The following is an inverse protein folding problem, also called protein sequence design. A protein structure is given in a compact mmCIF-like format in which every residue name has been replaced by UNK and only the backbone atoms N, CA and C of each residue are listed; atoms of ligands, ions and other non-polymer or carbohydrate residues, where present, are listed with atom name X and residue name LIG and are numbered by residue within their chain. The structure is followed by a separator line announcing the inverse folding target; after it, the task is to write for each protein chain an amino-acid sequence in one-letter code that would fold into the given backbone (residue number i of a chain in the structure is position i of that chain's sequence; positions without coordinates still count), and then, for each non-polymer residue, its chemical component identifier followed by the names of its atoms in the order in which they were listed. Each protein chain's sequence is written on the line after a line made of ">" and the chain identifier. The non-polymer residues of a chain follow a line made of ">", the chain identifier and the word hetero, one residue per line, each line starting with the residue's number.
data_IF_191837424764
#
_entry.id   IF_191837424764
#
_cell.length_a   1.000
_cell.length_b   1.000
_cell.length_c   1.000
_cell.angle_alpha   90.00
_cell.angle_beta   90.00
_cell.angle_gamma   90.00
#
_symmetry.space_group_name_H-M   'P 1'
#
loop_
_entity.id
_entity.type
_entity.pdbx_description
1 polymer ?
#
# COMPACT_ATOMS: atom_id res chain seq x y z
N UNK A 1 13.68 -24.68 -14.57
CA UNK A 1 13.40 -23.87 -14.62
C UNK A 1 13.38 -23.42 -13.35
N UNK A 2 12.64 -23.44 -13.39
CA UNK A 2 12.74 -22.91 -11.33
C UNK A 2 13.77 -21.92 -11.66
N UNK A 3 14.97 -22.00 -11.42
CA UNK A 3 16.11 -20.94 -11.18
C UNK A 3 15.48 -18.94 -11.61
N UNK A 4 15.10 -19.40 -12.30
CA UNK A 4 14.36 -17.86 -12.77
C UNK A 4 13.32 -17.27 -11.59
N UNK A 5 12.47 -18.52 -11.22
CA UNK A 5 11.99 -17.82 -10.48
C UNK A 5 12.66 -17.77 -9.36
N UNK A 6 13.31 -18.80 -9.05
CA UNK A 6 13.89 -18.64 -7.48
C UNK A 6 14.61 -17.48 -7.01
N UNK A 7 15.05 -16.96 -8.28
CA UNK A 7 16.05 -15.47 -8.39
C UNK A 7 15.30 -14.58 -7.76
N UNK A 8 13.99 -14.41 -8.51
CA UNK A 8 13.36 -13.06 -8.27
C UNK A 8 12.36 -13.37 -6.58
N UNK A 9 12.62 -14.63 -6.09
CA UNK A 9 11.18 -14.69 -5.45
C UNK A 9 11.45 -13.67 -3.93
N UNK A 10 12.89 -13.17 -3.61
CA UNK A 10 12.91 -12.54 -2.64
C UNK A 10 12.79 -11.03 -3.31
N UNK A 11 12.16 -10.65 -4.53
CA UNK A 11 12.53 -9.69 -5.16
C UNK A 11 11.25 -9.11 -5.54
N UNK A 12 9.93 -10.07 -4.94
CA UNK A 12 8.38 -9.40 -5.40
C UNK A 12 8.39 -8.22 -4.75
N UNK A 13 7.69 -7.03 -5.31
CA UNK A 13 7.91 -6.22 -4.55
C UNK A 13 6.31 -6.19 -3.62
N UNK A 14 6.51 -5.35 -2.32
CA UNK A 14 5.69 -5.54 -1.33
C UNK A 14 4.76 -4.57 -1.76
N UNK A 15 3.62 -4.88 -1.71
CA UNK A 15 2.42 -3.83 -1.48
C UNK A 15 1.79 -4.25 -0.39
N UNK A 16 1.63 -2.85 0.27
CA UNK A 16 1.00 -2.61 1.75
C UNK A 16 -0.35 -2.59 1.19
N UNK A 17 -1.57 -3.35 2.03
CA UNK A 17 -2.84 -2.90 1.41
C UNK A 17 -3.67 -2.69 2.92
N UNK A 18 -3.93 -1.42 3.08
CA UNK A 18 -4.61 -0.60 4.41
C UNK A 18 -5.51 -0.48 4.38
N UNK A 19 -6.77 -1.36 4.58
CA UNK A 19 -8.52 -1.04 4.46
C UNK A 19 -9.16 -1.98 5.85
N UNK A 20 -9.84 -1.60 6.37
CA UNK A 20 -10.42 -2.20 7.60
C UNK A 20 -11.58 -2.83 6.70
N UNK A 21 -11.87 -2.77 5.76
CA UNK A 21 -13.04 -3.96 5.39
C UNK A 21 -12.06 -5.76 4.67
N UNK A 22 -12.55 -5.89 5.70
CA UNK A 22 -11.71 -7.93 5.40
C UNK A 22 -12.01 -8.47 3.62
N UNK A 23 -13.03 -7.74 3.48
CA UNK A 23 -13.62 -8.83 2.13
C UNK A 23 -12.14 -7.68 0.54
N UNK A 24 -12.51 -6.31 0.99
CA UNK A 24 -11.80 -5.50 0.28
C UNK A 24 -10.27 -5.88 0.22
N UNK A 25 -9.55 -6.71 1.51
CA UNK A 25 -8.05 -6.35 1.58
C UNK A 25 -7.89 -7.89 0.53
N UNK A 26 -8.73 -8.93 1.25
CA UNK A 26 -8.57 -10.05 0.78
C UNK A 26 -8.96 -10.07 -0.65
N UNK A 27 -10.29 -9.34 -1.99
CA UNK A 27 -9.86 -9.39 -2.77
C UNK A 27 -8.49 -8.91 -3.72
N UNK A 28 -8.17 -7.60 -3.10
CA UNK A 28 -7.16 -6.87 -3.38
C UNK A 28 -5.82 -7.93 -3.59
N UNK A 29 -5.50 -8.22 -2.31
CA UNK A 29 -4.11 -9.42 -1.80
C UNK A 29 -4.48 -9.99 -2.81
N UNK A 30 -5.52 -10.84 -3.49
CA UNK A 30 -5.20 -12.23 -4.14
C UNK A 30 -5.32 -11.70 -5.35
N UNK A 31 -5.33 -10.41 -5.90
CA UNK A 31 -5.36 -9.69 -7.17
C UNK A 31 -3.50 -9.77 -7.17
N UNK A 32 -3.13 -9.13 -6.44
CA UNK A 32 -1.73 -8.53 -6.26
C UNK A 32 -1.06 -9.67 -6.38
N UNK A 33 -0.90 -10.59 -5.60
CA UNK A 33 0.04 -12.26 -5.80
C UNK A 33 -0.31 -12.56 -6.53
N UNK A 34 -1.97 -12.75 -7.56
CA UNK A 34 -1.41 -13.16 -9.07
C UNK A 34 -0.78 -12.39 -9.94
N UNK A 35 -0.61 -11.15 -9.77
CA UNK A 35 0.14 -10.59 -10.67
C UNK A 35 1.68 -9.86 -10.01
N UNK A 36 2.05 -10.79 -9.18
CA UNK A 36 3.35 -11.10 -9.24
C UNK A 36 4.15 -10.47 -8.14
N UNK A 37 3.09 -10.12 -7.11
CA UNK A 37 3.04 -9.16 -6.15
C UNK A 37 3.35 -9.68 -4.56
N UNK A 38 4.26 -9.41 -4.06
CA UNK A 38 3.63 -9.76 -2.41
C UNK A 38 2.93 -8.51 -1.70
N UNK A 39 1.53 -9.08 -1.15
CA UNK A 39 0.66 -8.62 -0.66
C UNK A 39 0.86 -8.66 0.88
N UNK A 40 1.00 -7.15 1.91
CA UNK A 40 1.10 -7.45 2.67
C UNK A 40 -0.27 -6.42 3.50
N UNK A 41 -0.51 -6.91 4.32
CA UNK A 41 -2.21 -6.65 5.15
C UNK A 41 -2.47 -5.75 6.56
N UNK A 42 -2.68 -5.02 6.77
CA UNK A 42 -3.07 -4.17 8.19
C UNK A 42 -4.53 -3.30 7.83
N UNK A 43 -5.61 -3.87 9.18
CA UNK A 43 -6.46 -3.07 8.66
C UNK A 43 -6.92 -1.93 9.71
N UNK A 44 -5.96 -0.83 9.68
CA UNK A 44 -5.77 0.31 9.97
C UNK A 44 -4.55 1.03 10.60
N UNK A 45 -4.39 2.17 10.74
CA UNK A 45 -2.80 2.90 10.43
C UNK A 45 -1.68 2.48 11.37
N UNK A 46 -2.33 2.06 12.47
CA UNK A 46 -1.67 1.97 13.64
C UNK A 46 -1.10 0.35 13.13
N UNK A 47 -1.70 -0.54 12.74
CA UNK A 47 -1.37 -1.27 12.53
C UNK A 47 -0.30 -1.29 11.36
N UNK A 48 -0.81 -0.99 10.02
CA UNK A 48 0.76 -0.48 8.62
C UNK A 48 2.19 0.18 9.66
N UNK A 49 1.89 0.91 10.20
CA UNK A 49 3.18 1.69 10.97
C UNK A 49 3.92 0.04 11.73
N UNK A 50 3.43 -0.25 12.48
CA UNK A 50 3.80 -1.75 13.23
C UNK A 50 4.44 -2.73 12.22
N UNK A 51 3.74 -2.97 10.78
CA UNK A 51 3.81 -3.45 10.48
C UNK A 51 5.30 -3.22 9.54
N UNK A 52 5.37 -1.87 9.31
CA UNK A 52 6.11 -1.19 8.72
C UNK A 52 7.93 -1.18 9.16
N UNK A 53 7.40 -0.65 10.65
CA UNK A 53 8.88 -1.08 11.56
C UNK A 53 9.38 -2.44 11.55
N UNK A 54 8.36 -3.32 11.76
CA UNK A 54 8.70 -4.79 11.88
C UNK A 54 10.01 -5.03 10.31
N UNK A 55 8.86 -4.67 9.27
CA UNK A 55 9.63 -5.47 7.99
C UNK A 55 10.82 -4.64 7.76
N UNK A 56 11.03 -2.97 8.25
CA UNK A 56 12.30 -2.83 8.15
C UNK A 56 13.31 -2.77 8.58
N UNK A 57 13.02 -3.75 9.83
CA UNK A 57 14.38 -4.33 10.64
C UNK A 57 14.89 -5.80 10.07
N UNK A 58 13.84 -6.14 8.81
CA UNK A 58 14.50 -7.27 8.48
C UNK A 58 14.72 -7.13 7.09
N UNK A 59 14.86 -5.60 6.23
CA UNK A 59 15.71 -4.66 5.38
C UNK A 59 14.39 -5.03 4.10
N UNK A 60 13.25 -4.90 4.74
CA UNK A 60 11.77 -5.40 3.76
C UNK A 60 10.86 -3.92 3.97
N UNK A 61 10.24 -2.81 2.63
CA UNK A 61 10.13 -1.78 2.52
C UNK A 61 9.18 -2.10 1.53
N UNK A 62 7.86 -1.39 1.82
CA UNK A 62 6.56 -2.06 0.80
C UNK A 62 6.87 -0.53 -0.41
N UNK A 63 7.05 -1.43 -1.93
CA UNK A 63 7.02 -0.43 -2.88
C UNK A 63 5.68 0.76 -3.26
N UNK A 64 4.68 0.02 -2.47
CA UNK A 64 3.37 0.67 -2.96
C UNK A 64 2.73 0.48 -1.17
N UNK A 65 2.04 1.79 -0.68
CA UNK A 65 0.88 1.64 -0.13
C UNK A 65 -0.46 1.80 -0.87
N UNK A 66 -1.64 0.99 -0.37
CA UNK A 66 -2.39 0.90 -0.84
C UNK A 66 -3.48 1.77 0.24
N UNK A 67 -3.95 2.69 0.12
CA UNK A 67 -4.15 3.37 1.53
C UNK A 67 -5.83 3.96 1.58
N UNK A 68 -6.78 3.25 2.33
CA UNK A 68 -8.21 3.35 2.24
C UNK A 68 -8.20 4.67 3.70
N UNK A 69 -8.78 5.94 3.27
CA UNK A 69 -8.82 7.05 4.03
C UNK A 69 -9.86 6.50 5.11
N UNK A 70 -10.91 5.92 5.01
CA UNK A 70 -11.75 5.79 6.05
C UNK A 70 -11.87 4.53 7.27
N UNK A 71 -11.07 4.46 7.89
CA UNK A 71 -10.74 3.43 8.89
C UNK A 71 -10.71 3.81 10.26
N UNK A 72 -11.29 3.49 10.96
CA UNK A 72 -11.26 3.60 12.44
C UNK A 72 -10.01 3.65 13.18
N UNK A 73 -10.08 4.02 14.57
CA UNK A 73 -9.06 4.47 15.14
C UNK A 73 -7.95 5.37 14.62
N UNK A 74 -6.53 4.79 13.68
CA UNK A 74 -5.99 5.89 12.99
C UNK A 74 -6.15 5.93 11.59
N UNK A 75 -7.04 7.25 11.48
CA UNK A 75 -7.58 7.11 9.98
C UNK A 75 -5.98 7.57 9.00
N UNK A 76 -6.89 7.17 7.79
CA UNK A 76 -5.66 7.17 6.64
C UNK A 76 -5.06 8.83 6.60
N UNK A 77 -5.74 9.85 6.87
CA UNK A 77 -4.61 10.98 6.90
C UNK A 77 -3.66 11.28 8.13
N UNK A 78 -4.05 10.60 9.35
CA UNK A 78 -3.25 10.27 10.60
C UNK A 78 -2.41 9.79 10.36
N UNK A 79 -2.15 8.32 9.04
CA UNK A 79 -1.30 7.44 9.45
C UNK A 79 0.25 8.51 8.15
N UNK A 80 -0.61 8.93 7.23
CA UNK A 80 -0.01 10.01 6.15
C UNK A 80 1.08 10.72 7.24
N UNK A 81 0.72 11.71 8.14
CA UNK A 81 1.48 12.06 8.98
C UNK A 81 2.32 11.91 9.59
N UNK A 82 1.96 10.15 9.99
CA UNK A 82 3.08 9.79 11.16
C UNK A 82 3.79 8.98 10.13
N UNK A 83 3.86 8.94 9.02
CA UNK A 83 4.33 8.25 7.89
C UNK A 83 5.84 9.27 7.37
N UNK A 84 5.15 10.29 7.15
CA UNK A 84 5.68 11.69 6.68
C UNK A 84 6.73 11.82 7.54
N UNK A 85 6.79 11.57 8.86
CA UNK A 85 7.70 12.42 10.36
C UNK A 85 8.70 11.11 10.50
N UNK A 86 8.20 9.94 10.06
CA UNK A 86 8.79 8.83 10.42
C UNK A 86 10.05 8.74 9.59
N UNK A 87 9.27 8.43 8.29
CA UNK A 87 10.11 7.91 7.26
C UNK A 87 11.19 8.60 6.43
N UNK A 88 11.13 9.80 6.01
CA UNK A 88 12.43 10.24 5.35
C UNK A 88 13.41 10.23 5.90
N UNK A 89 13.71 9.99 6.24
CA UNK A 89 15.65 9.71 6.50
C UNK A 89 16.00 8.36 6.57
N UNK A 90 14.83 7.10 6.60
CA UNK A 90 15.75 5.50 7.02
C UNK A 90 15.27 4.51 5.71
N UNK A 91 14.59 4.59 4.90
CA UNK A 91 13.63 3.90 3.77
C UNK A 91 13.83 4.43 2.61
N UNK A 92 13.82 3.80 1.50
CA UNK A 92 12.79 4.32 0.14
C UNK A 92 11.45 4.79 0.50
N UNK A 93 11.11 5.70 0.00
CA UNK A 93 9.85 6.39 0.27
C UNK A 93 8.79 5.21 -0.49
N UNK A 94 8.18 4.52 -0.29
CA UNK A 94 6.45 3.43 -0.92
C UNK A 94 5.64 4.75 -1.53
N UNK A 95 5.36 4.33 -2.76
CA UNK A 95 4.15 5.29 -3.47
C UNK A 95 2.72 5.09 -3.08
N UNK A 96 2.54 6.06 -2.25
CA UNK A 96 1.42 5.87 -1.72
C UNK A 96 -0.03 6.13 -2.55
N UNK A 97 -0.49 5.04 -2.60
CA UNK A 97 -1.65 5.59 -3.31
C UNK A 97 -2.78 5.28 -2.57
N UNK A 98 -3.98 6.50 -2.78
CA UNK A 98 -5.25 6.36 -1.69
C UNK A 98 -6.06 6.26 -2.74
N UNK A 99 -7.03 4.99 -1.78
CA UNK A 99 -8.23 4.81 -2.09
C UNK A 99 -9.63 5.34 -1.09
N UNK A 100 -10.24 6.11 -2.08
CA UNK A 100 -11.35 6.63 -1.23
C UNK A 100 -12.85 7.43 -2.41
N UNK A 101 -13.59 7.52 -1.22
CA UNK A 101 -14.72 7.95 -2.65
C UNK A 101 -15.03 9.59 -3.23
N UNK A 102 -15.15 10.25 -4.10
CA UNK A 102 -15.32 10.90 -4.54
C UNK A 102 -14.99 12.33 -3.94
N UNK A 103 -16.05 12.40 -2.75
CA UNK A 103 -16.17 13.35 -2.34
C UNK A 103 -14.88 13.84 -0.84
N UNK A 104 -14.03 12.87 -1.03
CA UNK A 104 -12.92 13.05 -0.05
C UNK A 104 -11.88 13.22 -0.78
N UNK A 105 -11.40 13.19 -2.17
CA UNK A 105 -10.03 12.96 -3.06
C UNK A 105 -9.78 14.05 -2.61
N UNK A 106 -10.37 15.51 -2.72
CA UNK A 106 -9.68 17.07 -2.59
C UNK A 106 -8.83 17.22 -1.35
N UNK A 107 -9.11 16.68 -0.48
CA UNK A 107 -8.66 16.43 0.90
C UNK A 107 -6.84 15.87 0.94
N UNK A 108 -6.44 15.36 0.09
CA UNK A 108 -5.49 14.95 -0.31
C UNK A 108 -3.79 15.15 -0.58
N UNK A 109 -4.52 16.46 -0.89
CA UNK A 109 -3.19 17.62 -1.83
C UNK A 109 -2.20 17.69 -0.67
N UNK A 110 -0.83 17.63 -0.67
CA UNK A 110 0.19 18.14 0.01
C UNK A 110 0.56 16.87 1.17
N UNK A 111 -0.20 15.83 0.97
CA UNK A 111 0.03 14.40 2.29
C UNK A 111 1.32 13.59 1.12
N UNK A 112 2.13 14.09 -0.06
CA UNK A 112 2.92 12.87 -0.17
C UNK A 112 1.86 11.93 -1.25
N UNK A 113 1.34 12.10 -1.61
CA UNK A 113 0.39 10.97 -2.12
C UNK A 113 0.25 11.41 -3.75
N UNK A 114 0.66 10.09 -4.34
CA UNK A 114 0.98 9.79 -5.88
C UNK A 114 0.20 9.63 -6.54
N UNK A 115 -0.99 9.04 -6.12
CA UNK A 115 -2.22 8.40 -7.00
C UNK A 115 -3.36 8.53 -6.28
N UNK A 116 -4.48 9.16 -6.81
CA UNK A 116 -5.77 8.44 -5.85
C UNK A 116 -6.91 7.68 -6.89
N UNK A 117 -7.34 6.92 -6.53
CA UNK A 117 -8.08 5.46 -6.69
C UNK A 117 -9.61 5.88 -6.26
N UNK A 118 -10.69 6.39 -6.98
CA UNK A 118 -11.71 6.92 -6.39
C UNK A 118 -13.09 5.40 -6.66
N UNK A 119 -13.65 5.14 -5.46
CA UNK A 119 -14.41 3.85 -5.25
C UNK A 119 -15.82 4.59 -6.14
N UNK A 120 -16.39 3.62 -6.43
CA UNK A 120 -16.29 2.11 -6.82
C UNK A 120 -15.00 1.99 -7.88
N UNK A 121 -14.18 1.20 -7.73
CA UNK A 121 -13.06 1.03 -8.51
C UNK A 121 -12.94 -0.41 -9.19
N UNK A 122 -12.30 -0.82 -10.47
CA UNK A 122 -12.37 -2.37 -10.88
C UNK A 122 -10.81 -2.55 -10.14
N UNK A 123 -10.85 -4.02 -10.13
CA UNK A 123 -8.91 -4.32 -9.75
C UNK A 123 -8.22 -4.18 -10.70
N UNK A 124 -8.54 -4.59 -12.20
CA UNK A 124 -7.67 -4.14 -13.14
C UNK A 124 -6.90 -2.93 -13.38
N UNK A 125 -7.86 -1.70 -13.03
CA UNK A 125 -7.43 -0.55 -12.75
C UNK A 125 -6.78 -0.03 -11.69
N UNK A 126 -6.56 -0.90 -10.51
CA UNK A 126 -6.33 -0.69 -9.25
C UNK A 126 -4.20 -1.24 -9.26
N UNK A 127 -4.78 -2.60 -10.24
CA UNK A 127 -3.13 -3.16 -10.68
C UNK A 127 -2.55 -2.56 -11.80
N UNK A 128 -2.98 -1.89 -12.30
CA UNK A 128 -2.22 -1.23 -13.40
C UNK A 128 -1.81 0.47 -13.16
N UNK A 129 -2.21 0.83 -12.04
CA UNK A 129 -1.70 1.94 -11.03
C UNK A 129 -0.48 1.41 -10.28
N UNK A 130 -0.80 -0.15 -9.97
CA UNK A 130 0.11 -0.38 -9.22
C UNK A 130 1.65 -0.67 -9.73
N UNK A 131 1.23 -1.23 -11.08
CA UNK A 131 2.16 -1.74 -11.69
C UNK A 131 3.04 -0.24 -12.34
N UNK A 132 2.38 0.98 -12.53
CA UNK A 132 3.26 1.84 -12.84
C UNK A 132 4.27 2.74 -11.96
N UNK A 133 3.41 1.95 -10.43
CA UNK A 133 4.77 2.36 -9.70
C UNK A 133 5.83 1.26 -9.04
N UNK A 134 5.80 -0.05 -9.64
CA UNK A 134 6.64 -0.91 -9.30
C UNK A 134 7.26 -1.11 -10.33
N UNK A 135 7.71 -0.51 -11.38
CA UNK A 135 9.00 -0.96 -12.90
C UNK A 135 9.99 0.25 -12.98
#
# INVERSE_FOLDING_TARGET
>A
MNQPLNRFAGHHPIVLVVDDNPAIRDMVSWALELDGYEPAEATEGSEALAWMANAAREGRYPSVILLDLAMPGMDGQEFLQRLHEQGETTYPSPAIVVITAAASSSKMTGLGVQHIIVKPFHVRDLLDVVRKFTT
#
